data_IF_422909507532
#
_entry.id   IF_422909507532
#
_cell.length_a   1.000
_cell.length_b   1.000
_cell.length_c   1.000
_cell.angle_alpha   90.00
_cell.angle_beta   90.00
_cell.angle_gamma   90.00
#
_symmetry.space_group_name_H-M   'P 1'
#
loop_
_entity.id
_entity.type
_entity.pdbx_description
1 polymer ?
#
# COMPACT_ATOMS: atom_id res chain seq x y z
N UNK A 1 23.62 7.21 26.79
CA UNK A 1 22.86 6.92 26.02
C UNK A 1 21.73 7.73 25.91
N UNK A 2 21.37 8.06 24.49
CA UNK A 2 20.68 8.88 23.93
C UNK A 2 19.13 8.21 23.32
N UNK A 3 18.08 8.64 24.76
CA UNK A 3 16.77 7.55 24.35
C UNK A 3 15.38 8.89 23.69
N UNK A 4 16.26 9.53 23.59
CA UNK A 4 14.52 11.20 23.14
C UNK A 4 14.38 10.27 21.30
N UNK A 5 15.29 9.59 20.53
CA UNK A 5 14.56 9.93 19.34
C UNK A 5 13.63 8.41 19.27
N UNK A 6 13.91 7.84 20.64
CA UNK A 6 12.90 6.45 21.08
C UNK A 6 11.35 7.02 21.26
N UNK A 7 11.78 8.01 21.13
CA UNK A 7 10.06 8.58 22.24
C UNK A 7 9.21 9.38 21.30
N UNK A 8 8.49 8.67 21.24
CA UNK A 8 7.18 9.54 20.15
C UNK A 8 6.91 10.76 20.09
N UNK A 9 7.18 11.51 21.35
CA UNK A 9 6.81 13.10 21.64
C UNK A 9 8.18 13.70 21.13
N UNK A 10 8.86 13.06 20.85
CA UNK A 10 10.41 13.90 20.41
C UNK A 10 9.59 14.16 18.66
N UNK A 11 10.03 15.41 18.80
CA UNK A 11 9.83 16.75 17.83
C UNK A 11 10.77 16.45 16.46
N UNK A 12 11.73 16.11 16.25
CA UNK A 12 13.04 15.38 15.36
C UNK A 12 12.70 14.36 14.59
N UNK A 13 11.41 13.57 15.08
CA UNK A 13 11.29 12.18 14.51
C UNK A 13 10.77 13.06 12.98
N UNK A 14 11.15 11.88 12.08
CA UNK A 14 10.72 11.89 10.71
C UNK A 14 8.88 12.12 10.81
N UNK A 15 8.04 11.19 11.35
CA UNK A 15 6.75 11.03 11.75
C UNK A 15 6.32 12.57 12.33
N UNK A 16 6.69 13.23 13.45
CA UNK A 16 5.85 14.27 13.91
C UNK A 16 6.41 15.17 13.29
N UNK A 17 7.49 15.57 12.49
CA UNK A 17 8.02 16.68 11.76
C UNK A 17 6.83 16.42 10.05
N UNK A 18 6.76 15.45 9.69
CA UNK A 18 5.26 15.19 8.81
C UNK A 18 4.30 15.58 9.40
N UNK A 19 4.24 15.04 10.93
CA UNK A 19 2.56 15.96 10.53
C UNK A 19 2.21 17.15 11.26
N UNK A 20 3.38 17.52 11.24
CA UNK A 20 3.38 19.08 11.83
C UNK A 20 3.14 19.68 10.11
N UNK A 21 4.08 19.40 9.07
CA UNK A 21 4.25 19.57 7.61
C UNK A 21 2.65 19.40 7.51
N UNK A 22 2.06 18.58 7.21
CA UNK A 22 0.20 18.10 6.94
C UNK A 22 -0.26 19.47 7.45
N UNK A 23 -0.42 19.13 9.21
CA UNK A 23 -1.16 20.55 9.97
C UNK A 23 -0.74 21.95 9.14
N UNK A 24 0.57 22.11 8.53
CA UNK A 24 0.95 23.36 8.30
C UNK A 24 0.54 23.82 6.39
N UNK A 25 0.89 22.52 6.11
CA UNK A 25 0.32 22.75 4.55
C UNK A 25 -1.34 22.86 4.74
N UNK A 26 -2.45 22.07 5.63
CA UNK A 26 -3.70 22.10 5.67
C UNK A 26 -4.26 23.76 5.94
N UNK A 27 -3.51 24.01 6.98
CA UNK A 27 -3.65 25.35 7.03
C UNK A 27 -3.94 26.20 6.25
N UNK A 28 -2.56 26.30 5.81
CA UNK A 28 -2.14 27.32 4.00
C UNK A 28 -2.95 26.90 3.00
N UNK A 29 -3.42 25.58 3.12
CA UNK A 29 -4.45 25.54 2.18
C UNK A 29 -5.97 26.52 2.58
N UNK A 30 -6.24 26.26 3.83
CA UNK A 30 -7.39 26.93 4.27
C UNK A 30 -7.27 28.06 4.06
N UNK A 31 -6.07 29.03 4.55
CA UNK A 31 -5.86 30.26 4.81
C UNK A 31 -5.74 31.09 2.74
N UNK A 32 -5.64 30.16 1.85
CA UNK A 32 -5.61 30.42 0.20
C UNK A 32 -6.97 30.59 0.11
N UNK A 33 -7.86 29.34 0.68
CA UNK A 33 -9.34 29.29 0.27
C UNK A 33 -10.12 30.83 0.95
N UNK A 34 -9.98 30.95 2.06
CA UNK A 34 -10.65 32.37 2.28
C UNK A 34 -9.65 33.77 1.85
N UNK A 35 -8.90 33.82 1.56
CA UNK A 35 -8.23 35.19 0.25
C UNK A 35 -9.15 34.79 -0.94
N UNK A 36 -9.42 33.72 -1.52
CA UNK A 36 -10.17 33.52 -2.51
C UNK A 36 -11.50 34.12 -2.49
N UNK A 37 -11.75 33.61 -1.53
CA UNK A 37 -13.67 33.80 -1.29
C UNK A 37 -13.54 35.25 -1.04
N UNK A 38 -12.85 36.07 0.01
CA UNK A 38 -13.07 37.34 0.03
C UNK A 38 -12.49 38.57 -1.25
N UNK A 39 -11.67 37.81 -1.85
CA UNK A 39 -11.08 38.13 -3.35
C UNK A 39 -12.61 38.56 -4.39
N UNK A 40 -13.08 37.00 -4.28
CA UNK A 40 -14.01 37.09 -4.72
C UNK A 40 -15.25 38.16 -4.59
N UNK A 41 -15.38 38.18 -3.19
CA UNK A 41 -16.88 38.87 -2.63
C UNK A 41 -16.57 40.49 -2.95
N UNK A 42 -14.92 40.65 -2.55
CA UNK A 42 -14.76 42.25 -2.84
C UNK A 42 -14.85 42.68 -5.07
N UNK A 43 -14.87 41.72 -5.34
CA UNK A 43 -14.71 41.87 -6.91
C UNK A 43 -16.00 42.06 -7.32
N UNK A 44 -17.38 40.70 -6.52
CA UNK A 44 -18.63 40.95 -6.81
C UNK A 44 -19.22 42.49 -6.22
N UNK A 45 -19.00 42.82 -5.45
CA UNK A 45 -19.37 43.68 -4.23
C UNK A 45 -19.10 45.18 -5.21
N UNK A 46 -17.59 44.98 -5.69
CA UNK A 46 -17.34 46.27 -6.81
C UNK A 46 -18.21 45.94 -8.05
N UNK A 47 -18.02 45.33 -8.29
CA UNK A 47 -19.29 44.75 -9.31
C UNK A 47 -20.38 45.23 -8.98
N UNK A 48 -21.33 45.44 -7.93
CA UNK A 48 -22.80 45.52 -7.45
C UNK A 48 -22.74 47.08 -7.70
N UNK A 49 -21.87 48.01 -6.81
CA UNK A 49 -22.01 48.96 -6.99
C UNK A 49 -21.60 49.83 -7.93
N UNK A 50 -20.98 49.23 -9.22
CA UNK A 50 -20.66 49.72 -10.45
C UNK A 50 -22.30 49.76 -10.73
N UNK A 51 -22.95 48.56 -10.44
CA UNK A 51 -24.53 48.20 -11.35
C UNK A 51 -25.20 49.34 -11.10
N UNK A 52 -25.26 48.96 -9.51
CA UNK A 52 -26.58 50.02 -8.87
C UNK A 52 -26.02 51.58 -9.18
N UNK A 53 -25.24 52.30 -9.40
CA UNK A 53 -24.48 53.41 -10.16
C UNK A 53 -25.16 53.43 -11.70
N UNK A 54 -24.67 52.38 -12.25
CA UNK A 54 -25.59 52.58 -13.35
C UNK A 54 -27.05 52.18 -13.49
N UNK A 55 -27.79 51.85 -13.33
CA UNK A 55 -28.75 52.02 -12.88
C UNK A 55 -29.31 52.99 -12.11
N UNK A 56 -28.71 53.87 -11.35
CA UNK A 56 -29.68 55.04 -10.61
C UNK A 56 -28.99 56.11 -11.67
N UNK A 57 -27.96 55.91 -12.36
CA UNK A 57 -27.91 56.69 -13.62
C UNK A 57 -28.91 56.62 -15.06
N UNK A 58 -29.17 55.50 -15.25
CA UNK A 58 -30.18 55.25 -16.27
C UNK A 58 -31.40 55.47 -15.69
N UNK A 59 -31.98 55.33 -14.45
CA UNK A 59 -33.32 56.43 -13.79
C UNK A 59 -33.22 57.27 -13.82
N UNK A 60 -32.23 58.25 -13.89
CA UNK A 60 -31.94 59.82 -13.86
C UNK A 60 -32.36 60.17 -15.05
N UNK A 61 -31.77 59.03 -16.30
CA UNK A 61 -32.07 60.26 -17.47
C UNK A 61 -33.29 59.68 -18.34
N UNK A 62 -34.84 58.81 -17.12
CA UNK A 62 -35.61 58.79 -17.82
C UNK A 62 -35.68 57.41 -18.81
N UNK A 63 -34.39 56.64 -19.00
CA UNK A 63 -34.69 55.52 -20.06
C UNK A 63 -35.29 54.22 -19.20
N UNK A 64 -36.70 54.47 -19.36
CA UNK A 64 -37.51 53.07 -19.18
C UNK A 64 -36.82 52.26 -20.18
N UNK A 65 -36.36 51.14 -19.69
CA UNK A 65 -36.19 49.89 -19.94
C UNK A 65 -37.13 48.99 -20.39
N UNK A 66 -37.91 49.44 -21.49
CA UNK A 66 -38.70 48.51 -21.89
C UNK A 66 -38.59 47.32 -21.99
N UNK A 67 -39.37 46.30 -20.77
CA UNK A 67 -39.36 45.15 -20.93
C UNK A 67 -40.15 44.38 -22.05
N UNK A 68 -39.38 43.99 -23.39
CA UNK A 68 -40.00 43.36 -23.90
C UNK A 68 -40.80 42.15 -23.47
N UNK A 69 -41.79 42.01 -23.26
CA UNK A 69 -42.69 41.05 -23.39
C UNK A 69 -43.50 40.47 -24.44
N UNK A 70 -42.47 39.40 -25.12
CA UNK A 70 -42.92 38.53 -26.64
C UNK A 70 -43.42 37.26 -25.76
N UNK A 71 -44.58 36.56 -26.73
CA UNK A 71 -45.22 35.70 -26.15
C UNK A 71 -43.91 34.34 -26.24
N UNK A 72 -44.53 33.24 -25.64
CA UNK A 72 -43.33 32.18 -25.20
C UNK A 72 -43.74 31.16 -26.55
N UNK A 73 -42.76 31.56 -27.62
CA UNK A 73 -42.52 30.43 -28.06
C UNK A 73 -41.81 29.46 -27.75
N UNK A 74 -42.51 27.94 -27.70
CA UNK A 74 -41.92 26.85 -26.94
C UNK A 74 -40.07 26.56 -27.28
N UNK A 75 -39.66 27.39 -27.75
CA UNK A 75 -37.93 27.11 -28.52
C UNK A 75 -37.20 27.99 -27.27
N UNK A 76 -36.10 27.63 -27.13
CA UNK A 76 -34.84 27.70 -25.76
C UNK A 76 -34.37 29.80 -26.74
N UNK A 77 -35.19 30.81 -26.15
CA UNK A 77 -35.08 31.76 -26.88
C UNK A 77 -33.15 32.21 -26.44
N UNK A 78 -32.39 32.20 -27.25
CA UNK A 78 -31.15 32.67 -27.59
C UNK A 78 -30.90 34.24 -27.21
N UNK A 79 -30.75 34.73 -26.33
CA UNK A 79 -30.69 36.24 -26.01
C UNK A 79 -29.34 36.39 -26.95
N UNK A 80 -28.49 35.44 -26.59
CA UNK A 80 -27.22 35.78 -27.27
C UNK A 80 -26.71 35.74 -28.71
N UNK A 81 -27.88 34.78 -29.12
CA UNK A 81 -27.60 34.38 -30.54
C UNK A 81 -26.51 35.68 -31.72
N UNK A 82 -27.23 36.64 -31.68
CA UNK A 82 -27.16 37.59 -32.50
C UNK A 82 -25.03 38.48 -31.84
N UNK A 83 -24.61 37.72 -30.45
CA UNK A 83 -23.22 38.45 -29.91
C UNK A 83 -22.37 37.34 -29.94
N UNK A 84 -22.74 36.01 -29.97
CA UNK A 84 -22.13 35.14 -30.15
C UNK A 84 -21.41 34.95 -31.55
N UNK A 85 -22.19 35.03 -32.78
CA UNK A 85 -21.67 35.58 -34.08
C UNK A 85 -21.53 36.76 -34.44
N UNK A 86 -21.09 37.76 -33.69
CA UNK A 86 -21.20 39.32 -34.00
C UNK A 86 -19.87 39.31 -33.52
N UNK A 87 -18.92 38.66 -32.56
CA UNK A 87 -17.51 38.63 -32.00
C UNK A 87 -16.42 37.77 -32.96
N UNK A 88 -16.15 37.69 -33.59
CA UNK A 88 -14.95 36.19 -34.23
C UNK A 88 -13.54 36.63 -33.57
N UNK A 89 -13.61 37.82 -32.99
CA UNK A 89 -12.18 37.99 -32.16
C UNK A 89 -12.02 37.04 -31.01
N UNK A 90 -11.60 35.73 -31.13
CA UNK A 90 -11.28 34.87 -30.30
C UNK A 90 -9.97 34.95 -29.42
N UNK A 91 -9.45 35.01 -28.22
CA UNK A 91 -7.70 35.18 -28.59
C UNK A 91 -7.36 33.46 -28.70
N UNK A 92 -6.93 33.29 -29.81
CA UNK A 92 -6.08 31.88 -30.08
C UNK A 92 -5.59 31.36 -29.24
N UNK A 93 -5.33 31.53 -28.14
CA UNK A 93 -4.78 30.80 -26.79
C UNK A 93 -5.84 30.89 -25.93
N UNK A 94 -6.45 31.51 -25.92
CA UNK A 94 -8.20 31.42 -24.87
C UNK A 94 -8.31 29.81 -25.41
N UNK A 95 -8.76 29.76 -26.72
CA UNK A 95 -9.52 28.73 -26.66
C UNK A 95 -8.65 26.97 -27.12
N UNK A 96 -7.48 27.17 -27.19
CA UNK A 96 -6.23 26.52 -26.57
C UNK A 96 -6.22 25.82 -25.71
N UNK A 97 -6.43 26.74 -24.87
CA UNK A 97 -6.17 26.48 -23.24
C UNK A 97 -7.38 25.80 -22.71
N UNK A 98 -8.58 26.51 -23.30
CA UNK A 98 -10.22 25.53 -22.71
C UNK A 98 -9.95 24.12 -23.63
N UNK A 99 -9.69 24.32 -24.29
CA UNK A 99 -9.13 22.99 -25.30
C UNK A 99 -8.56 21.62 -24.68
N UNK A 100 -7.36 22.23 -24.37
CA UNK A 100 -6.50 21.38 -23.35
C UNK A 100 -6.62 20.63 -22.21
N UNK A 101 -7.76 21.84 -21.37
CA UNK A 101 -8.50 21.68 -20.23
C UNK A 101 -9.67 20.96 -20.14
N UNK A 102 -10.08 20.65 -21.21
CA UNK A 102 -11.28 19.67 -21.49
C UNK A 102 -10.78 18.49 -21.97
N UNK A 103 -9.40 18.61 -22.89
CA UNK A 103 -8.84 16.89 -23.02
C UNK A 103 -7.81 16.22 -21.24
N UNK A 104 -7.27 17.36 -20.88
CA UNK A 104 -6.57 17.14 -19.48
C UNK A 104 -8.17 16.39 -18.48
N UNK A 105 -9.31 17.00 -18.66
CA UNK A 105 -10.20 16.31 -17.91
C UNK A 105 -10.36 15.28 -18.46
N UNK A 106 -11.50 15.10 -19.72
CA UNK A 106 -11.53 13.82 -20.27
C UNK A 106 -10.50 12.49 -20.19
N UNK A 107 -9.03 12.64 -20.39
CA UNK A 107 -7.57 12.00 -20.08
C UNK A 107 -7.72 11.81 -18.21
N UNK A 108 -8.15 12.46 -17.29
CA UNK A 108 -8.30 12.85 -16.46
C UNK A 108 -9.94 10.90 -15.98
N UNK A 109 -10.62 11.96 -16.59
CA UNK A 109 -11.82 11.03 -16.21
C UNK A 109 -11.64 9.28 -17.15
N UNK A 110 -10.60 9.31 -18.22
CA UNK A 110 -10.67 7.94 -19.18
C UNK A 110 -11.47 8.10 -20.19
N UNK A 111 -12.26 8.99 -20.55
CA UNK A 111 -12.94 9.56 -21.67
C UNK A 111 -11.81 9.59 -23.47
N UNK A 112 -11.05 10.12 -22.93
CA UNK A 112 -9.76 10.43 -23.75
C UNK A 112 -8.54 9.73 -23.52
N UNK A 113 -8.70 8.17 -23.40
CA UNK A 113 -7.58 7.36 -23.31
C UNK A 113 -7.05 6.74 -24.15
N UNK A 114 -6.17 7.08 -25.03
CA UNK A 114 -5.29 6.86 -26.16
C UNK A 114 -5.03 5.51 -25.61
N UNK A 115 -5.36 4.61 -26.38
CA UNK A 115 -4.80 3.24 -26.44
C UNK A 115 -3.05 2.83 -26.55
N UNK A 116 -2.55 2.86 -25.48
CA UNK A 116 -0.92 2.74 -25.58
C UNK A 116 -0.55 3.21 -24.53
N UNK A 117 -0.77 4.49 -24.03
CA UNK A 117 -0.19 5.95 -23.42
C UNK A 117 0.07 5.05 -21.90
N UNK A 118 -0.59 4.11 -21.36
CA UNK A 118 -0.33 3.42 -20.11
C UNK A 118 0.36 2.38 -20.41
N UNK A 119 1.53 2.10 -21.46
CA UNK A 119 2.20 0.90 -22.05
C UNK A 119 3.55 1.38 -21.30
N UNK A 120 3.99 0.52 -20.58
CA UNK A 120 5.14 0.64 -20.07
C UNK A 120 6.53 0.95 -21.23
N UNK A 121 6.17 0.81 -22.63
CA UNK A 121 7.40 1.87 -23.34
C UNK A 121 7.12 2.86 -23.31
N UNK A 122 6.14 3.41 -23.57
CA UNK A 122 5.48 4.70 -23.16
C UNK A 122 5.79 5.46 -21.67
N UNK A 123 5.50 4.91 -21.29
CA UNK A 123 5.96 5.44 -19.79
C UNK A 123 7.13 5.46 -19.28
N UNK A 124 8.14 4.86 -20.10
CA UNK A 124 9.91 4.12 -20.34
C UNK A 124 9.73 3.39 -18.97
N UNK A 125 8.67 2.86 -17.72
CA UNK A 125 8.77 2.00 -17.06
C UNK A 125 9.17 0.68 -17.47
N UNK A 126 10.38 -0.27 -16.78
CA UNK A 126 10.88 -1.36 -17.00
C UNK A 126 9.49 -2.55 -16.35
N UNK A 127 9.30 -3.49 -17.08
CA UNK A 127 8.23 -4.76 -16.40
C UNK A 127 9.37 -5.30 -15.41
N UNK A 128 8.36 -5.78 -14.24
CA UNK A 128 8.93 -7.22 -13.43
C UNK A 128 9.85 -8.07 -13.55
N UNK A 129 8.92 -8.20 -14.66
CA UNK A 129 9.86 -9.48 -15.61
C UNK A 129 11.35 -8.96 -16.08
N UNK A 130 10.79 -7.84 -16.78
CA UNK A 130 12.42 -7.63 -17.41
C UNK A 130 13.80 -7.14 -16.28
N UNK A 131 13.39 -6.98 -15.17
CA UNK A 131 14.20 -6.55 -13.92
C UNK A 131 14.06 -7.68 -13.28
N UNK A 132 15.82 -8.22 -12.96
CA UNK A 132 15.81 -9.59 -12.24
C UNK A 132 15.92 -8.30 -10.53
N UNK A 133 15.04 -8.94 -9.96
CA UNK A 133 14.68 -8.50 -8.41
C UNK A 133 16.63 -8.43 -7.95
N UNK A 134 16.43 -7.23 -7.32
CA UNK A 134 17.94 -6.83 -6.32
C UNK A 134 18.38 -8.34 -5.42
N UNK A 135 17.44 -8.97 -5.33
CA UNK A 135 17.99 -10.23 -4.04
C UNK A 135 18.53 -11.54 -5.35
N UNK A 136 18.51 -11.40 -6.67
CA UNK A 136 18.55 -12.57 -7.35
C UNK A 136 20.23 -12.08 -7.62
N UNK A 137 20.50 -13.94 -7.55
CA UNK A 137 22.13 -14.03 -7.38
C UNK A 137 22.95 -13.39 -8.31
N UNK A 138 22.02 -12.98 -9.90
CA UNK A 138 22.72 -12.78 -10.88
C UNK A 138 22.79 -10.82 -10.71
N UNK A 139 22.44 -10.78 -9.92
CA UNK A 139 22.76 -9.15 -9.82
C UNK A 139 23.57 -8.35 -8.79
N UNK A 140 24.39 -9.10 -8.34
CA UNK A 140 25.83 -8.51 -7.40
C UNK A 140 26.97 -9.26 -8.56
N UNK A 141 27.84 -8.15 -9.52
CA UNK A 141 28.75 -8.72 -9.79
C UNK A 141 30.28 -9.07 -8.94
N UNK A 142 30.45 -8.01 -8.15
CA UNK A 142 31.41 -8.23 -7.20
C UNK A 142 31.69 -9.60 -6.15
N UNK A 143 30.51 -9.37 -5.45
CA UNK A 143 30.56 -10.46 -4.40
C UNK A 143 30.52 -12.11 -4.92
N UNK A 144 29.63 -11.75 -6.41
CA UNK A 144 29.50 -13.46 -6.69
C UNK A 144 30.84 -14.43 -6.76
N UNK A 145 31.74 -13.42 -7.84
CA UNK A 145 33.27 -13.81 -7.49
C UNK A 145 33.70 -14.17 -6.85
N UNK A 146 33.84 -13.06 -5.63
CA UNK A 146 34.22 -13.38 -4.61
C UNK A 146 34.14 -14.56 -3.80
N UNK A 147 32.97 -14.98 -3.46
CA UNK A 147 32.58 -16.37 -3.21
C UNK A 147 32.67 -17.36 -3.93
N UNK A 148 32.87 -17.62 -5.32
CA UNK A 148 33.48 -18.26 -6.18
C UNK A 148 35.10 -18.52 -5.99
N UNK A 149 35.70 -17.18 -6.11
CA UNK A 149 37.24 -17.65 -5.55
C UNK A 149 37.30 -17.70 -4.34
N UNK A 150 36.47 -17.57 -3.54
CA UNK A 150 36.60 -18.35 -1.87
C UNK A 150 36.06 -20.25 -1.86
N UNK A 151 35.13 -20.82 -2.68
CA UNK A 151 35.34 -21.76 -2.67
C UNK A 151 35.67 -22.80 -3.31
N UNK A 152 36.80 -22.48 -4.30
CA UNK A 152 37.69 -22.90 -4.70
C UNK A 152 38.47 -23.67 -3.88
N UNK A 153 39.22 -25.00 -3.66
CA UNK A 153 39.96 -24.94 -2.70
C UNK A 153 41.31 -24.82 -3.63
N UNK A 154 42.24 -24.29 -2.93
CA UNK A 154 43.70 -24.32 -3.55
C UNK A 154 44.89 -24.93 -2.73
N UNK A 155 45.88 -25.01 -4.30
CA UNK A 155 46.88 -25.59 -3.38
C UNK A 155 47.78 -24.41 -2.05
N UNK A 156 49.28 -24.92 -1.44
CA UNK A 156 50.11 -24.01 -1.31
C UNK A 156 50.30 -22.76 -1.46
N UNK A 157 50.78 -23.31 -3.30
CA UNK A 157 51.08 -22.40 -3.77
C UNK A 157 49.95 -21.34 -4.64
N UNK A 158 48.34 -21.28 -3.85
CA UNK A 158 47.94 -20.36 -4.45
C UNK A 158 46.87 -20.75 -5.78
N UNK A 159 47.48 -21.75 -6.65
CA UNK A 159 46.86 -22.88 -7.69
C UNK A 159 45.56 -23.35 -7.24
N UNK A 160 44.17 -23.15 -8.38
CA UNK A 160 43.43 -23.99 -8.11
C UNK A 160 43.47 -25.42 -8.01
N UNK A 161 43.46 -25.57 -7.21
CA UNK A 161 43.23 -27.64 -7.14
C UNK A 161 42.26 -28.20 -8.48
N UNK A 162 43.00 -28.46 -9.05
CA UNK A 162 42.21 -29.66 -10.59
C UNK A 162 41.47 -30.49 -9.44
N UNK A 163 40.15 -31.11 -9.31
CA UNK A 163 39.41 -31.78 -8.75
C UNK A 163 39.32 -33.17 -9.57
N UNK A 164 40.40 -33.94 -9.23
CA UNK A 164 40.03 -35.33 -10.24
C UNK A 164 38.65 -35.87 -10.20
N UNK A 165 38.56 -35.92 -11.46
CA UNK A 165 37.33 -36.78 -11.68
C UNK A 165 37.31 -38.23 -10.95
N UNK A 166 36.18 -38.55 -9.96
CA UNK A 166 36.35 -39.94 -9.71
C UNK A 166 35.42 -40.80 -10.99
N UNK A 167 36.97 -40.91 -11.67
CA UNK A 167 36.37 -42.25 -12.37
C UNK A 167 37.19 -43.65 -12.47
N UNK A 168 36.27 -44.43 -12.66
CA UNK A 168 37.14 -45.90 -12.79
C UNK A 168 36.50 -46.44 -13.62
N UNK A 169 37.40 -47.11 -14.75
CA UNK A 169 36.38 -48.06 -15.77
C UNK A 169 35.19 -47.53 -16.51
N UNK A 170 35.49 -46.23 -16.84
CA UNK A 170 34.53 -44.92 -17.44
C UNK A 170 33.65 -44.92 -16.81
N UNK A 171 33.47 -45.14 -15.44
CA UNK A 171 32.32 -44.64 -14.66
C UNK A 171 32.53 -43.59 -13.75
N UNK A 172 31.45 -42.81 -14.00
CA UNK A 172 31.58 -41.06 -13.40
C UNK A 172 31.15 -41.21 -11.89
N UNK A 173 32.09 -40.42 -10.91
CA UNK A 173 31.51 -40.62 -8.94
C UNK A 173 31.58 -42.60 -8.87
N UNK A 174 32.32 -43.14 -9.14
CA UNK A 174 32.55 -44.41 -8.82
C UNK A 174 32.40 -45.00 -7.03
N UNK A 175 32.81 -43.78 -6.28
CA UNK A 175 33.41 -43.78 -5.14
C UNK A 175 31.83 -44.19 -4.37
N UNK A 176 31.14 -42.23 -4.86
CA UNK A 176 29.89 -41.97 -4.09
C UNK A 176 28.96 -43.25 -4.66
N UNK A 177 28.57 -43.90 -5.60
CA UNK A 177 28.47 -45.20 -5.56
C UNK A 177 28.40 -46.39 -4.86
N UNK A 178 29.56 -46.80 -4.71
CA UNK A 178 29.75 -47.37 -4.04
C UNK A 178 29.47 -47.55 -2.48
N UNK A 179 29.18 -46.26 -2.29
CA UNK A 179 29.04 -45.48 -0.73
C UNK A 179 27.35 -45.85 -0.41
N UNK A 180 26.40 -45.40 -1.57
CA UNK A 180 25.21 -45.75 -2.17
C UNK A 180 24.69 -47.09 -2.05
N UNK A 181 25.25 -48.24 -2.53
CA UNK A 181 24.98 -49.37 -2.71
C UNK A 181 24.55 -50.09 -1.40
N UNK A 182 23.51 -50.96 -1.13
CA UNK A 182 23.57 -51.30 0.29
C UNK A 182 24.21 -52.60 0.27
N UNK A 183 24.61 -53.22 -0.73
CA UNK A 183 25.52 -53.97 -0.43
C UNK A 183 27.17 -53.85 0.23
N UNK A 184 27.24 -53.16 -0.08
CA UNK A 184 28.31 -52.29 0.31
C UNK A 184 28.59 -52.20 2.01
N UNK A 185 27.12 -51.65 2.72
CA UNK A 185 26.55 -51.18 3.65
C UNK A 185 26.82 -52.60 4.38
N UNK A 186 26.55 -53.79 3.68
CA UNK A 186 26.10 -55.20 4.60
C UNK A 186 27.76 -56.30 4.25
N UNK A 187 28.92 -55.56 3.12
CA UNK A 187 29.79 -56.49 3.23
C UNK A 187 30.98 -56.76 4.78
N UNK A 188 30.64 -55.74 5.55
CA UNK A 188 30.78 -55.79 6.91
C UNK A 188 30.49 -56.80 7.75
N UNK A 189 29.31 -57.44 7.56
CA UNK A 189 28.79 -58.63 8.19
C UNK A 189 29.20 -59.85 7.48
N UNK A 190 29.65 -59.58 5.85
CA UNK A 190 29.93 -60.77 5.10
C UNK A 190 31.28 -61.64 5.72
N UNK A 191 32.34 -60.32 6.11
CA UNK A 191 33.52 -60.73 6.83
C UNK A 191 33.69 -61.99 8.22
N UNK A 192 32.11 -62.56 8.47
CA UNK A 192 32.56 -63.35 9.57
C UNK A 192 33.47 -64.32 9.67
N UNK A 193 34.42 -64.88 8.56
CA UNK A 193 35.48 -65.91 8.97
C UNK A 193 36.95 -65.15 8.66
N UNK A 194 37.16 -64.09 9.34
CA UNK A 194 39.00 -64.30 9.84
C UNK A 194 39.12 -63.25 10.80
N UNK A 195 39.39 -63.62 11.97
CA UNK A 195 40.33 -62.91 12.77
C UNK A 195 40.35 -61.71 13.48
N UNK A 196 40.16 -62.27 14.36
CA UNK A 196 40.19 -61.27 15.77
C UNK A 196 41.13 -60.43 15.73
N UNK A 197 40.79 -59.08 16.07
CA UNK A 197 41.19 -57.94 17.78
C UNK A 197 40.71 -56.92 18.28
N UNK A 198 40.39 -57.08 18.95
CA UNK A 198 39.93 -55.95 20.12
C UNK A 198 39.86 -54.31 19.81
N UNK A 199 38.89 -54.04 20.11
CA UNK A 199 38.82 -53.33 21.90
C UNK A 199 37.60 -52.25 22.07
N UNK A 200 36.70 -51.80 23.05
CA UNK A 200 36.34 -50.94 23.77
C UNK A 200 35.84 -49.69 22.84
N UNK A 201 34.45 -49.37 23.43
CA UNK A 201 33.47 -49.04 24.73
C UNK A 201 32.63 -48.02 24.54
N UNK A 202 31.55 -48.53 24.60
CA UNK A 202 30.42 -47.78 25.73
C UNK A 202 29.75 -46.75 24.64
N UNK A 203 28.27 -46.99 24.08
CA UNK A 203 27.07 -46.29 24.33
C UNK A 203 26.87 -45.18 24.72
N UNK A 204 25.92 -44.37 24.71
CA UNK A 204 24.90 -43.31 24.93
C UNK A 204 24.25 -42.96 24.01
N UNK A 205 23.00 -43.65 23.39
CA UNK A 205 21.80 -42.81 23.11
C UNK A 205 20.59 -43.54 23.16
N UNK A 206 20.43 -42.85 24.16
CA UNK A 206 18.52 -43.14 24.97
C UNK A 206 17.84 -42.01 25.69
N UNK A 207 18.41 -40.59 25.09
CA UNK A 207 17.69 -39.52 25.56
C UNK A 207 16.86 -38.24 24.63
N UNK A 208 17.37 -38.67 23.76
CA UNK A 208 16.59 -38.09 22.62
C UNK A 208 15.34 -38.00 22.29
N UNK A 209 14.36 -38.97 22.76
CA UNK A 209 12.84 -39.52 21.66
C UNK A 209 12.08 -38.97 22.61
N UNK A 210 11.76 -38.48 24.01
CA UNK A 210 10.87 -38.03 24.93
C UNK A 210 10.81 -36.49 24.44
N UNK A 211 11.88 -35.74 24.38
CA UNK A 211 12.28 -34.54 24.46
C UNK A 211 11.46 -33.92 22.93
N UNK A 212 11.80 -34.82 21.99
CA UNK A 212 11.04 -34.46 20.58
C UNK A 212 9.47 -34.50 20.24
N UNK A 213 8.70 -35.32 21.18
CA UNK A 213 7.66 -35.54 21.11
C UNK A 213 6.70 -34.26 21.78
N UNK A 214 7.20 -33.89 23.07
CA UNK A 214 6.81 -32.47 23.94
C UNK A 214 6.82 -31.51 23.05
N UNK A 215 7.59 -31.39 22.35
CA UNK A 215 7.81 -30.15 21.17
C UNK A 215 6.93 -29.72 20.15
N UNK A 216 6.20 -30.98 19.68
CA UNK A 216 5.26 -31.22 18.74
C UNK A 216 3.95 -31.02 19.26
N UNK A 217 3.60 -31.69 20.93
CA UNK A 217 2.42 -30.74 21.05
C UNK A 217 2.03 -30.04 21.35
N UNK A 218 2.81 -29.00 21.92
CA UNK A 218 3.31 -27.69 21.57
C UNK A 218 2.97 -26.95 20.59
N UNK A 219 3.41 -27.06 19.69
CA UNK A 219 3.22 -26.73 18.34
C UNK A 219 2.35 -26.72 17.88
N UNK A 220 1.57 -28.10 17.85
CA UNK A 220 0.32 -28.76 17.55
C UNK A 220 -0.87 -27.39 18.34
N UNK A 221 -0.74 -27.28 19.59
CA UNK A 221 -1.50 -26.75 20.61
C UNK A 221 -1.53 -24.79 20.02
N UNK A 222 -0.19 -24.63 19.60
CA UNK A 222 -0.10 -23.10 19.08
C UNK A 222 -0.62 -23.15 17.87
N UNK A 223 -0.63 -23.80 17.17
CA UNK A 223 -1.33 -23.91 15.58
C UNK A 223 -2.75 -24.14 15.86
N UNK A 224 -3.13 -24.75 16.46
CA UNK A 224 -4.74 -24.55 16.56
C UNK A 224 -5.09 -23.38 17.55
N UNK A 225 -4.72 -22.54 18.54
CA UNK A 225 -4.86 -21.29 18.98
C UNK A 225 -4.76 -20.35 18.09
N UNK A 226 -4.12 -20.47 16.78
CA UNK A 226 -3.53 -19.41 15.40
C UNK A 226 -5.04 -19.80 14.64
N UNK A 227 -5.54 -21.08 14.16
CA UNK A 227 -6.53 -21.12 13.62
C UNK A 227 -7.94 -20.65 13.81
N UNK A 228 -8.09 -20.92 15.41
CA UNK A 228 -9.04 -20.17 16.09
C UNK A 228 -9.04 -18.97 16.03
N UNK A 229 -8.08 -18.17 16.41
CA UNK A 229 -8.31 -16.53 16.15
C UNK A 229 -8.44 -16.39 14.62
N UNK A 230 -7.45 -17.30 13.67
CA UNK A 230 -8.35 -16.80 12.19
C UNK A 230 -10.01 -17.15 12.05
N UNK A 231 -10.32 -17.85 12.19
CA UNK A 231 -11.66 -18.17 12.18
C UNK A 231 -12.31 -17.35 12.86
N UNK A 232 -12.19 -16.95 13.99
CA UNK A 232 -13.09 -15.66 14.65
C UNK A 232 -12.65 -14.64 14.16
N UNK A 233 -11.77 -14.07 13.44
CA UNK A 233 -11.30 -12.81 12.79
C UNK A 233 -12.25 -12.88 10.85
N UNK A 234 -12.66 -13.80 10.56
CA UNK A 234 -12.97 -14.40 9.19
C UNK A 234 -14.78 -14.56 9.25
N UNK A 235 -15.24 -15.23 11.09
CA UNK A 235 -16.15 -14.48 11.41
C UNK A 235 -17.01 -13.00 11.46
N UNK A 236 -15.79 -12.56 11.99
CA UNK A 236 -16.22 -11.02 12.27
C UNK A 236 -16.00 -9.88 10.83
N UNK A 237 -15.85 -10.33 10.22
CA UNK A 237 -15.07 -9.94 8.62
C UNK A 237 -16.40 -10.14 8.07
N UNK A 238 -16.66 -11.37 8.19
CA UNK A 238 -18.24 -12.23 7.47
C UNK A 238 -19.29 -11.28 8.25
N UNK A 239 -19.48 -10.79 9.31
CA UNK A 239 -20.46 -10.46 9.94
C UNK A 239 -20.45 -9.01 10.15
N UNK A 240 -19.27 -8.64 9.50
CA UNK A 240 -19.57 -6.88 9.16
C UNK A 240 -20.14 -6.51 7.38
N UNK A 241 -19.73 -7.66 6.91
CA UNK A 241 -20.09 -7.52 5.25
C UNK A 241 -21.30 -8.01 5.10
N UNK A 242 -21.98 -9.01 6.43
CA UNK A 242 -23.36 -9.38 6.09
C UNK A 242 -24.02 -8.29 6.34
N UNK A 243 -23.67 -7.18 7.64
CA UNK A 243 -24.36 -6.18 8.14
C UNK A 243 -24.19 -5.42 7.09
N UNK A 244 -23.41 -5.18 5.76
CA UNK A 244 -23.21 -4.26 4.88
C UNK A 244 -24.25 -4.59 3.99
N UNK A 245 -24.03 -5.95 3.90
CA UNK A 245 -25.34 -7.04 2.65
C UNK A 245 -26.45 -6.15 2.61
N UNK A 246 -27.02 -6.35 4.44
CA UNK A 246 -28.51 -6.23 4.66
C UNK A 246 -28.89 -4.80 4.41
N UNK A 247 -27.66 -4.10 4.93
CA UNK A 247 -28.08 -2.51 5.04
C UNK A 247 -28.31 -2.74 2.68
N UNK A 248 -27.59 -2.72 2.91
CA UNK A 248 -27.96 -2.53 1.46
C UNK A 248 -28.92 -3.09 0.34
N UNK A 249 -29.55 -4.55 1.06
CA UNK A 249 -30.60 -4.74 0.32
C UNK A 249 -31.82 -4.31 1.65
N UNK A 250 -31.90 -3.34 2.42
CA UNK A 250 -32.94 -2.49 2.93
C UNK A 250 -33.26 -3.46 3.36
N UNK A 251 -33.21 -4.48 4.46
CA UNK A 251 -33.45 -5.19 5.63
C UNK A 251 -33.17 -4.23 6.92
N UNK A 252 -34.00 -3.52 6.90
CA UNK A 252 -33.70 -2.82 8.36
C UNK A 252 -33.73 -3.78 9.79
N UNK A 253 -32.59 -3.73 10.05
CA UNK A 253 -32.08 -4.39 11.37
C UNK A 253 -32.48 -3.50 12.56
N UNK A 254 -33.41 -4.19 13.13
CA UNK A 254 -33.88 -3.30 14.47
C UNK A 254 -32.62 -2.95 15.06
N UNK A 255 -32.31 -1.78 15.40
CA UNK A 255 -31.49 -1.43 16.54
C UNK A 255 -32.06 -2.03 17.76
N UNK A 256 -31.52 -3.06 18.69
CA UNK A 256 -31.67 -3.03 20.52
C UNK A 256 -30.70 -1.77 20.61
N UNK A 257 -31.32 -0.84 20.82
CA UNK A 257 -31.33 0.12 21.45
C UNK A 257 -30.70 0.04 23.08
N UNK A 258 -29.53 0.07 23.14
CA UNK A 258 -28.67 -0.04 24.49
C UNK A 258 -28.91 1.07 24.71
N UNK A 259 -29.64 1.05 25.70
CA UNK A 259 -29.78 2.33 26.89
C UNK A 259 -28.21 3.16 26.80
N UNK A 260 -28.59 4.69 26.52
CA UNK A 260 -27.67 5.37 26.52
C UNK A 260 -27.50 5.79 27.87
N UNK A 261 -26.78 5.54 29.27
CA UNK A 261 -26.54 5.42 30.45
C UNK A 261 -26.80 7.16 30.56
N UNK A 262 -27.66 8.09 31.27
CA UNK A 262 -28.15 9.28 31.00
C UNK A 262 -26.93 10.15 31.77
N UNK A 263 -25.95 9.44 32.72
CA UNK A 263 -25.04 9.88 33.31
C UNK A 263 -23.11 9.64 32.37
N UNK A 264 -23.04 10.78 31.83
CA UNK A 264 -21.65 11.25 30.78
C UNK A 264 -20.47 11.20 31.87
N UNK A 265 -19.97 10.11 31.92
CA UNK A 265 -18.30 9.92 32.47
C UNK A 265 -17.60 11.05 32.51
N UNK A 266 -17.12 11.67 33.93
CA UNK A 266 -16.50 12.43 33.63
C UNK A 266 -14.36 12.78 32.99
N UNK A 267 -14.38 11.40 32.78
CA UNK A 267 -13.10 11.01 32.31
C UNK A 267 -13.28 9.84 31.15
N UNK A 268 -12.24 9.84 30.27
CA UNK A 268 -12.40 9.29 29.26
C UNK A 268 -12.22 7.64 29.71
N UNK A 269 -13.23 6.85 28.94
CA UNK A 269 -12.92 5.11 29.09
C UNK A 269 -12.10 4.56 28.66
N UNK A 270 -11.05 5.31 27.48
CA UNK A 270 -9.84 4.59 27.22
C UNK A 270 -8.91 5.16 27.92
N UNK A 271 -8.89 6.09 28.53
CA UNK A 271 -7.47 6.05 29.19
C UNK A 271 -7.62 6.03 30.78
N UNK A 272 -8.72 5.87 31.68
CA UNK A 272 -9.43 5.95 33.40
C UNK A 272 -9.94 5.38 33.02
N UNK A 273 -10.37 3.73 32.60
CA UNK A 273 -11.15 2.81 32.75
C UNK A 273 -11.88 2.66 33.84
N UNK A 274 -11.49 2.77 35.17
CA UNK A 274 -11.44 2.73 36.52
C UNK A 274 -12.11 3.73 36.79
N UNK A 275 -12.23 4.74 36.89
CA UNK A 275 -12.98 6.44 36.96
C UNK A 275 -14.16 6.72 36.36
N UNK A 276 -14.12 6.16 35.48
CA UNK A 276 -15.16 6.55 34.17
C UNK A 276 -16.22 5.03 34.51
N UNK A 277 -16.04 3.81 35.18
CA UNK A 277 -16.82 3.33 35.61
C UNK A 277 -17.47 3.85 37.17
N UNK A 278 -16.96 4.51 37.72
CA UNK A 278 -17.64 4.95 39.32
C UNK A 278 -18.85 5.63 39.10
N UNK A 279 -19.69 6.33 38.36
CA UNK A 279 -20.70 6.70 38.16
C UNK A 279 -21.93 5.76 38.02
N UNK A 280 -21.44 4.63 37.79
CA UNK A 280 -22.74 3.61 38.08
C UNK A 280 -23.05 3.14 39.37
N UNK A 281 -24.39 3.58 40.21
CA UNK A 281 -24.73 2.88 40.94
C UNK A 281 -26.00 2.72 40.90
#
# INVERSE_FOLDING_TARGET
MNILPKKRWHVRTKENIARVRKDEAEAAEKERQEQIRIEQADRESRLNILKQKSKEKLESLNIITKQHTQPPTLEHINLFADIEHAVDTTNKEHDKEVKEKKEEYEKKIGYLTYLGQDTNEALGKKNWYDVPPQSSRFSKPAYVKDTYDKLVLKDKDGKPKHKELDEKNGEIAWKSKQHIDPINAFRHLCHHNEKQKKSCSNSNKKEQTTKAKMKNDDKVSKLQKLREARLKREQHEKFRTELFLKKLNGEETLETTTKKSSIVPKYNSQFNPALARQNYR
#
